data_IF_838158333895
#
_entry.id   IF_838158333895
#
_cell.length_a   1.000
_cell.length_b   1.000
_cell.length_c   1.000
_cell.angle_alpha   90.00
_cell.angle_beta   90.00
_cell.angle_gamma   90.00
#
_symmetry.space_group_name_H-M   'P 1'
#
loop_
_entity.id
_entity.type
_entity.pdbx_description
1 polymer ?
#
# COMPACT_ATOMS: atom_id res chain seq x y z
N UNK A 1 -4.26 2.64 8.42
CA UNK A 1 -2.62 3.29 8.72
C UNK A 1 -2.14 3.02 9.81
N UNK A 2 -0.51 3.24 9.99
CA UNK A 2 -0.27 2.43 11.58
C UNK A 2 0.14 3.35 12.51
N UNK A 3 -0.95 2.94 13.89
CA UNK A 3 -1.45 3.80 14.95
C UNK A 3 -0.18 5.36 15.42
N UNK A 4 1.32 5.02 14.67
CA UNK A 4 1.99 6.30 14.89
C UNK A 4 1.98 7.06 13.74
N UNK A 5 1.27 6.97 12.36
CA UNK A 5 0.94 7.43 11.18
C UNK A 5 0.79 9.24 11.41
N UNK A 6 1.01 9.66 11.35
CA UNK A 6 0.64 11.33 10.90
C UNK A 6 -0.46 11.47 10.04
N UNK A 7 -1.82 11.79 10.30
CA UNK A 7 -2.99 11.80 9.85
C UNK A 7 -3.21 12.23 8.58
N UNK A 8 -2.55 13.50 8.43
CA UNK A 8 -2.39 14.40 7.48
C UNK A 8 -1.42 14.18 6.64
N UNK A 9 -0.77 12.57 6.39
CA UNK A 9 0.26 11.97 5.71
C UNK A 9 1.72 13.07 5.21
N UNK A 10 2.11 13.88 6.53
CA UNK A 10 3.17 14.27 6.57
C UNK A 10 4.53 13.89 6.98
N UNK A 11 4.26 13.02 7.55
CA UNK A 11 5.44 12.21 7.75
C UNK A 11 6.29 11.79 6.65
N UNK A 12 7.47 11.08 6.90
CA UNK A 12 8.36 11.12 6.05
C UNK A 12 7.97 9.65 5.16
N UNK A 13 8.09 8.73 5.92
CA UNK A 13 7.32 7.81 5.73
C UNK A 13 5.97 7.14 6.52
N UNK A 14 5.15 6.74 5.71
CA UNK A 14 3.79 7.01 6.06
C UNK A 14 3.18 5.19 5.77
N UNK A 15 3.07 4.00 6.79
CA UNK A 15 2.75 3.19 6.38
C UNK A 15 1.02 2.85 6.20
N UNK A 16 0.27 2.32 5.11
CA UNK A 16 -1.00 1.68 4.96
C UNK A 16 -0.81 0.47 5.10
N UNK A 17 -1.66 0.19 5.73
CA UNK A 17 -2.34 -1.41 5.63
C UNK A 17 -3.17 -1.60 4.99
N UNK A 18 -3.87 -2.85 4.45
CA UNK A 18 -4.89 -3.28 3.73
C UNK A 18 -5.38 -4.65 3.79
N UNK A 19 -6.23 -5.73 3.92
CA UNK A 19 -6.42 -6.62 3.46
C UNK A 19 -6.36 -7.22 2.00
N UNK A 20 -5.51 -8.21 1.42
CA UNK A 20 -5.75 -9.07 0.36
C UNK A 20 -6.78 -9.90 0.31
N UNK A 21 -8.34 -9.58 -0.19
CA UNK A 21 -9.65 -10.07 -0.03
C UNK A 21 -9.22 -11.03 -1.15
N UNK A 22 -10.27 -12.06 -1.21
CA UNK A 22 -10.39 -13.49 -1.95
C UNK A 22 -11.42 -13.06 -3.19
N UNK A 23 -12.14 -12.05 -2.63
CA UNK A 23 -13.25 -11.13 -3.57
C UNK A 23 -12.68 -10.33 -4.76
N UNK A 24 -11.27 -9.82 -4.48
CA UNK A 24 -10.81 -9.00 -4.93
C UNK A 24 -10.91 -7.26 -4.25
N UNK A 25 -11.89 -7.58 -2.85
CA UNK A 25 -11.35 -5.90 -2.70
C UNK A 25 -10.23 -5.57 -1.93
N UNK A 26 -10.56 -4.28 -1.27
CA UNK A 26 -8.96 -3.63 -0.48
C UNK A 26 -7.68 -3.97 -1.42
N UNK A 27 -6.64 -4.74 -0.85
CA UNK A 27 -5.45 -4.24 -1.30
C UNK A 27 -5.18 -5.74 -2.13
N UNK A 28 -6.45 -6.28 -2.55
CA UNK A 28 -6.07 -7.06 -3.95
C UNK A 28 -5.77 -6.94 -5.37
N UNK A 29 -5.71 -5.78 -5.69
CA UNK A 29 -5.39 -5.01 -6.82
C UNK A 29 -3.79 -4.40 -6.60
N UNK A 30 -3.49 -4.47 -5.61
CA UNK A 30 -1.90 -4.29 -5.46
C UNK A 30 -1.02 -5.47 -5.87
N UNK A 31 -1.62 -6.81 -6.39
CA UNK A 31 -0.93 -8.10 -6.73
C UNK A 31 -0.53 -7.99 -8.07
N UNK A 32 -0.96 -6.82 -8.94
CA UNK A 32 -0.94 -6.49 -10.41
C UNK A 32 0.39 -6.14 -10.62
N UNK A 33 1.48 -5.04 -9.74
CA UNK A 33 2.47 -4.83 -9.66
C UNK A 33 3.62 -5.36 -9.24
N UNK A 34 2.95 -6.79 -9.95
CA UNK A 34 4.08 -7.78 -9.59
C UNK A 34 4.70 -7.63 -11.44
N UNK A 35 3.18 -7.45 -12.21
CA UNK A 35 3.85 -7.72 -13.28
C UNK A 35 4.49 -6.14 -13.74
N UNK A 36 5.69 -6.43 -14.03
CA UNK A 36 6.70 -4.76 -15.10
C UNK A 36 6.01 -4.50 -15.98
N UNK A 37 5.00 -5.10 -16.85
CA UNK A 37 4.11 -4.50 -17.62
C UNK A 37 3.10 -3.48 -17.14
N UNK A 38 2.79 -3.98 -15.79
CA UNK A 38 1.52 -3.38 -15.31
C UNK A 38 2.29 -1.96 -14.49
N UNK A 39 3.74 -2.12 -13.81
CA UNK A 39 3.45 -0.65 -13.45
C UNK A 39 4.40 -0.05 -14.82
N UNK A 40 4.40 0.02 -15.96
CA UNK A 40 4.96 0.61 -16.66
C UNK A 40 3.54 1.31 -17.59
N UNK A 41 2.34 0.85 -17.35
CA UNK A 41 1.72 1.41 -17.64
C UNK A 41 0.71 2.24 -16.83
N UNK A 42 0.94 2.03 -15.00
CA UNK A 42 -0.11 2.25 -14.56
C UNK A 42 0.88 2.14 -13.18
N UNK A 43 1.77 3.76 -12.93
CA UNK A 43 2.25 3.55 -11.98
C UNK A 43 2.14 4.69 -10.65
N UNK A 44 0.72 4.67 -10.86
CA UNK A 44 0.30 6.24 -10.27
C UNK A 44 -0.73 5.80 -9.24
N UNK A 45 -0.42 5.62 -7.74
CA UNK A 45 -1.64 5.16 -6.99
C UNK A 45 -2.16 7.08 -6.19
N UNK A 46 -3.51 6.63 -6.74
CA UNK A 46 -4.27 8.06 -5.77
C UNK A 46 -5.05 7.61 -4.51
N UNK A 47 -4.40 8.74 -3.86
CA UNK A 47 -4.98 8.61 -2.36
C UNK A 47 -5.74 9.94 -1.75
N UNK A 48 -6.62 9.74 -1.83
CA UNK A 48 -7.94 10.77 -1.07
C UNK A 48 -7.92 10.85 0.40
N UNK A 49 -7.32 12.03 0.78
CA UNK A 49 -7.66 12.20 2.38
C UNK A 49 -8.56 13.29 2.27
N UNK A 50 -9.18 13.92 3.82
CA UNK A 50 -9.67 15.17 3.80
C UNK A 50 -9.17 16.59 3.33
N UNK A 51 -7.75 16.36 3.21
CA UNK A 51 -7.21 17.65 2.96
C UNK A 51 -6.70 17.60 1.22
N UNK A 52 -7.45 16.54 0.80
CA UNK A 52 -7.44 16.65 -1.03
C UNK A 52 -6.76 15.53 -1.36
N UNK A 53 -6.54 15.69 -2.35
CA UNK A 53 -6.01 14.42 -3.43
C UNK A 53 -4.66 14.62 -3.54
N UNK A 54 -3.77 13.03 -3.25
CA UNK A 54 -2.00 13.24 -3.41
C UNK A 54 -2.06 12.09 -4.58
N UNK A 55 -1.11 12.35 -5.65
CA UNK A 55 -0.85 11.29 -6.71
C UNK A 55 0.33 10.34 -6.08
N UNK A 56 0.24 9.36 -5.79
CA UNK A 56 1.63 8.80 -5.47
C UNK A 56 2.34 7.80 -6.78
N UNK A 57 3.93 8.17 -6.90
CA UNK A 57 4.33 7.60 -7.54
C UNK A 57 4.80 6.34 -7.33
N UNK A 58 4.73 4.80 -8.03
CA UNK A 58 4.98 3.72 -7.65
C UNK A 58 6.60 3.73 -8.03
N UNK A 59 7.41 3.67 -7.33
CA UNK A 59 9.06 3.48 -7.48
C UNK A 59 9.71 2.13 -7.03
N UNK A 60 8.62 1.03 -6.57
CA UNK A 60 8.91 0.00 -5.75
C UNK A 60 7.89 -0.99 -5.91
N UNK A 61 8.23 -2.03 -6.49
CA UNK A 61 7.26 -3.37 -5.81
C UNK A 61 7.96 -4.52 -5.14
N UNK A 62 7.14 -5.77 -4.12
CA UNK A 62 8.35 -6.50 -3.94
C UNK A 62 7.07 -7.34 -3.03
N UNK A 63 7.32 -8.00 -3.39
CA UNK A 63 6.83 -9.60 -2.45
C UNK A 63 7.86 -10.21 -1.52
N UNK A 64 7.54 -10.20 -0.31
CA UNK A 64 8.04 -11.47 0.46
C UNK A 64 6.74 -12.87 1.14
N UNK A 65 7.12 -13.54 1.93
CA UNK A 65 6.97 -14.59 2.58
C UNK A 65 6.66 -13.63 3.87
N UNK A 66 5.72 -14.04 4.35
CA UNK A 66 5.36 -13.17 5.48
C UNK A 66 6.38 -14.13 6.67
N UNK A 67 6.75 -12.95 7.70
CA UNK A 67 7.47 -13.61 8.53
C UNK A 67 7.32 -14.40 9.47
N UNK A 68 7.16 -15.48 9.94
CA UNK A 68 7.04 -16.28 10.85
C UNK A 68 7.06 -15.70 12.38
N UNK A 69 8.31 -14.57 12.25
CA UNK A 69 9.32 -14.23 13.54
C UNK A 69 8.31 -12.77 14.31
N UNK A 70 7.50 -12.40 13.50
CA UNK A 70 6.68 -11.21 13.91
C UNK A 70 5.35 -11.65 14.50
N UNK A 71 5.60 -11.63 16.28
CA UNK A 71 4.40 -11.83 16.82
C UNK A 71 3.05 -11.16 16.89
N UNK A 72 2.24 -11.72 16.51
CA UNK A 72 0.75 -10.99 15.69
C UNK A 72 0.20 -11.32 17.27
N UNK A 73 0.46 -10.03 18.46
CA UNK A 73 -0.05 -9.92 19.40
C UNK A 73 -1.58 -9.04 19.17
N UNK A 74 -2.46 -9.71 19.00
CA UNK A 74 -3.86 -8.82 19.39
C UNK A 74 -3.97 -8.40 20.76
#
# INVERSE_FOLDING_TARGET
MDSHGDKDFRAEHNIIYGHHMRNGSMFADLMEFREQSFIKKQDTITLYTPSGKKDLKVVASYARKADKLIPITF
#
